data_IF_526472346481
#
_entry.id   IF_526472346481
#
_cell.length_a   1.000
_cell.length_b   1.000
_cell.length_c   1.000
_cell.angle_alpha   90.00
_cell.angle_beta   90.00
_cell.angle_gamma   90.00
#
_symmetry.space_group_name_H-M   'P 1'
#
loop_
_entity.id
_entity.type
_entity.pdbx_description
1 polymer ?
#
# COMPACT_ATOMS: atom_id res chain seq x y z
N UNK A 1 22.80 -43.56 22.73
CA UNK A 1 21.78 -42.86 22.54
C UNK A 1 21.77 -41.22 23.07
N UNK A 2 22.58 -40.91 22.41
CA UNK A 2 22.77 -38.81 22.57
C UNK A 2 22.30 -38.58 21.55
N UNK A 3 21.73 -39.09 20.16
CA UNK A 3 21.54 -38.12 19.08
C UNK A 3 20.39 -37.79 19.10
N UNK A 4 19.12 -37.90 19.49
CA UNK A 4 17.83 -37.54 19.48
C UNK A 4 17.21 -35.93 20.33
N UNK A 5 18.54 -35.56 21.22
CA UNK A 5 18.13 -34.24 21.64
C UNK A 5 18.30 -32.82 21.21
N UNK A 6 19.44 -32.77 19.65
CA UNK A 6 19.91 -31.69 19.19
C UNK A 6 19.01 -31.18 18.05
N UNK A 7 18.02 -32.25 17.35
CA UNK A 7 17.28 -31.62 16.10
C UNK A 7 16.17 -30.87 16.78
N UNK A 8 15.55 -31.10 17.99
CA UNK A 8 14.37 -30.01 18.16
C UNK A 8 14.54 -28.63 18.60
N UNK A 9 16.19 -28.32 18.75
CA UNK A 9 16.63 -26.79 18.87
C UNK A 9 16.61 -26.22 17.90
N UNK A 10 16.40 -26.66 16.97
CA UNK A 10 16.94 -26.13 15.36
C UNK A 10 15.30 -25.76 14.88
N UNK A 11 14.80 -26.41 15.07
CA UNK A 11 13.08 -25.89 14.22
C UNK A 11 12.45 -25.03 14.68
N UNK A 12 12.43 -24.92 15.88
CA UNK A 12 12.07 -23.38 16.95
C UNK A 12 12.51 -22.22 16.57
N UNK A 13 13.98 -22.63 15.90
CA UNK A 13 14.50 -20.96 15.64
C UNK A 13 14.09 -20.76 14.28
N UNK A 14 13.63 -21.37 13.45
CA UNK A 14 13.75 -21.50 12.33
C UNK A 14 12.18 -21.24 11.60
N UNK A 15 11.53 -21.44 12.57
CA UNK A 15 9.65 -21.00 12.63
C UNK A 15 9.83 -19.71 12.61
N UNK A 16 10.52 -19.25 14.12
CA UNK A 16 10.23 -17.78 14.50
C UNK A 16 10.84 -16.90 13.67
N UNK A 17 12.07 -16.91 12.88
CA UNK A 17 12.55 -16.49 11.52
C UNK A 17 11.82 -16.31 10.51
N UNK A 18 11.64 -17.27 10.54
CA UNK A 18 10.22 -17.58 9.14
C UNK A 18 9.40 -16.69 9.32
N UNK A 19 8.49 -16.54 10.33
CA UNK A 19 7.12 -16.34 10.82
C UNK A 19 7.73 -14.51 10.86
N UNK A 20 8.94 -14.24 11.27
CA UNK A 20 9.11 -12.35 11.45
C UNK A 20 9.65 -12.14 9.81
N UNK A 21 10.19 -13.23 9.10
CA UNK A 21 10.42 -13.06 7.61
C UNK A 21 9.19 -12.49 6.30
N UNK A 22 8.52 -13.52 6.81
CA UNK A 22 6.72 -13.73 6.60
C UNK A 22 6.25 -11.72 6.63
N UNK A 23 6.31 -11.29 7.47
CA UNK A 23 5.45 -10.27 8.09
C UNK A 23 5.74 -9.29 6.98
N UNK A 24 6.48 -8.45 6.74
CA UNK A 24 6.91 -7.77 5.58
C UNK A 24 6.00 -8.05 4.33
N UNK A 25 5.76 -9.59 3.64
CA UNK A 25 5.99 -9.96 2.42
C UNK A 25 3.78 -10.16 2.66
N UNK A 26 3.10 -10.60 3.94
CA UNK A 26 2.26 -10.61 4.17
C UNK A 26 1.14 -9.24 4.48
N UNK A 27 1.81 -8.26 4.76
CA UNK A 27 1.60 -6.66 4.60
C UNK A 27 1.18 -6.17 3.50
N UNK A 28 2.37 -6.53 2.26
CA UNK A 28 2.30 -5.92 1.03
C UNK A 28 1.23 -6.65 0.09
N UNK A 29 0.77 -8.24 0.73
CA UNK A 29 0.23 -8.92 -0.13
C UNK A 29 -1.42 -9.04 0.02
N UNK A 30 -1.24 -8.19 1.70
CA UNK A 30 -2.92 -7.84 2.52
C UNK A 30 -3.45 -6.34 2.10
N UNK A 31 -1.92 -5.38 1.72
CA UNK A 31 -2.44 -4.50 0.69
C UNK A 31 -2.77 -4.36 -0.72
N UNK A 32 -1.79 -5.38 -1.65
CA UNK A 32 -2.46 -5.26 -2.74
C UNK A 32 -3.62 -5.88 -2.55
N UNK A 33 -4.57 -7.14 -2.26
CA UNK A 33 -5.37 -7.45 -2.53
C UNK A 33 -6.32 -6.88 -1.81
N UNK A 34 -6.77 -6.04 -0.42
CA UNK A 34 -7.49 -4.86 -0.30
C UNK A 34 -7.91 -3.68 -1.16
N UNK A 35 -6.51 -2.99 -1.52
CA UNK A 35 -6.67 -2.64 -2.73
C UNK A 35 -6.99 -2.11 -4.45
N UNK A 36 -7.04 -3.81 -4.46
CA UNK A 36 -7.57 -4.76 -5.58
C UNK A 36 -8.88 -4.23 -5.58
N UNK A 37 -9.58 -4.62 -4.67
CA UNK A 37 -11.08 -4.36 -3.72
C UNK A 37 -11.51 -3.41 -3.77
N UNK A 38 -10.74 -2.30 -3.91
CA UNK A 38 -11.25 -0.54 -3.09
C UNK A 38 -11.66 0.08 -4.18
N UNK A 39 -12.85 0.51 -4.39
CA UNK A 39 -13.58 1.28 -5.25
C UNK A 39 -13.76 3.03 -5.07
N UNK A 40 -13.09 3.18 -6.19
CA UNK A 40 -12.45 4.82 -6.45
C UNK A 40 -13.83 5.30 -6.90
N UNK A 41 -14.30 6.64 -6.65
CA UNK A 41 -14.58 7.30 -7.36
C UNK A 41 -14.74 8.19 -8.49
N UNK A 42 -15.86 7.92 -9.13
CA UNK A 42 -15.31 8.52 -10.61
C UNK A 42 -16.30 10.10 -10.84
N UNK A 43 -15.68 10.47 -11.62
CA UNK A 43 -17.05 11.80 -12.21
C UNK A 43 -17.95 11.45 -12.89
N UNK A 44 -18.14 10.40 -13.53
CA UNK A 44 -19.36 9.72 -14.70
C UNK A 44 -20.43 9.15 -13.70
N UNK A 45 -19.78 9.24 -11.61
CA UNK A 45 -20.83 7.82 -11.31
C UNK A 45 -20.44 6.64 -11.58
N UNK A 46 -20.05 6.25 -12.44
CA UNK A 46 -18.87 4.41 -13.13
C UNK A 46 -18.41 4.25 -11.46
N UNK A 47 -18.40 3.31 -11.23
CA UNK A 47 -17.78 2.72 -9.97
C UNK A 47 -16.82 1.36 -10.75
N UNK A 48 -15.66 1.80 -10.29
CA UNK A 48 -14.62 1.12 -10.55
C UNK A 48 -13.66 0.71 -9.51
N UNK A 49 -12.70 -0.35 -9.47
CA UNK A 49 -12.18 -1.07 -8.26
C UNK A 49 -10.88 -0.47 -8.50
N UNK A 50 -9.98 -1.02 -7.55
CA UNK A 50 -8.09 -0.86 -7.93
C UNK A 50 -7.32 -1.58 -8.44
N UNK A 51 -8.45 -2.32 -9.26
CA UNK A 51 -7.75 -3.42 -10.24
C UNK A 51 -7.62 -2.34 -11.71
N UNK A 52 -8.46 -1.79 -11.77
CA UNK A 52 -8.48 -0.74 -13.13
C UNK A 52 -7.63 0.54 -12.71
N UNK A 53 -7.06 0.77 -11.54
CA UNK A 53 -6.48 1.71 -11.23
C UNK A 53 -5.04 1.68 -11.20
N UNK A 54 -3.68 2.62 -11.65
CA UNK A 54 -2.28 2.14 -12.06
C UNK A 54 -2.08 2.95 -10.85
N UNK A 55 -1.36 2.24 -9.72
CA UNK A 55 -0.51 2.75 -8.72
C UNK A 55 0.93 3.22 -9.82
N UNK A 56 1.31 4.82 -9.77
CA UNK A 56 2.32 5.35 -10.37
C UNK A 56 3.33 5.94 -9.60
N UNK A 57 3.00 6.46 -8.30
CA UNK A 57 4.16 6.01 -7.19
C UNK A 57 3.50 5.64 -5.92
N UNK A 58 4.81 5.01 -4.87
CA UNK A 58 4.22 4.67 -3.78
C UNK A 58 5.28 5.31 -2.83
N UNK A 59 5.41 6.42 -2.05
CA UNK A 59 5.99 7.16 -1.17
C UNK A 59 5.84 6.19 0.47
N UNK A 60 7.28 6.13 0.51
CA UNK A 60 7.05 5.25 1.62
C UNK A 60 7.75 6.19 3.00
N UNK A 61 7.27 6.72 3.83
CA UNK A 61 7.43 7.57 4.88
C UNK A 61 7.39 7.15 6.30
N UNK A 62 8.34 7.33 7.05
CA UNK A 62 8.05 6.93 8.99
C UNK A 62 7.59 8.50 9.50
N UNK A 63 6.19 9.40 9.41
CA UNK A 63 6.06 10.71 9.08
C UNK A 63 6.07 10.52 10.72
N UNK A 64 7.26 10.93 11.68
CA UNK A 64 6.75 11.11 13.19
C UNK A 64 6.06 12.21 13.77
N UNK A 65 5.62 12.92 12.67
CA UNK A 65 4.59 14.04 13.14
C UNK A 65 2.72 13.50 12.40
N UNK A 66 2.65 12.13 11.91
CA UNK A 66 1.35 11.49 12.70
C UNK A 66 1.38 10.75 13.16
N UNK A 67 1.68 10.62 14.67
CA UNK A 67 1.49 10.25 16.15
C UNK A 67 0.16 10.19 16.43
N UNK A 68 -1.06 9.77 15.24
CA UNK A 68 -2.45 10.24 15.95
C UNK A 68 -2.56 9.83 17.19
N UNK A 69 -2.26 11.09 18.57
CA UNK A 69 -2.91 10.79 19.96
C UNK A 69 -3.90 9.70 20.25
N UNK A 70 -3.10 8.47 20.10
CA UNK A 70 -4.07 7.26 20.80
C UNK A 70 -3.16 6.45 21.61
N UNK A 71 -3.63 5.48 22.26
CA UNK A 71 -2.78 4.51 23.02
C UNK A 71 -2.14 3.73 22.52
N UNK A 72 -0.96 3.25 23.05
CA UNK A 72 0.60 2.89 22.96
C UNK A 72 -0.05 1.53 22.10
N UNK A 73 -0.48 0.68 22.59
CA UNK A 73 -1.02 -0.42 21.91
C UNK A 73 -2.16 -0.02 20.32
N UNK A 74 -2.20 1.21 19.85
CA UNK A 74 -2.80 1.61 18.63
C UNK A 74 -1.46 2.57 17.87
N UNK A 75 -0.21 1.95 18.21
CA UNK A 75 0.89 2.49 17.64
C UNK A 75 1.34 1.55 16.14
N UNK A 76 0.16 1.65 15.56
CA UNK A 76 -0.57 0.99 14.23
C UNK A 76 1.00 1.08 13.27
N UNK A 77 1.22 -0.09 12.88
CA UNK A 77 2.60 0.10 11.71
C UNK A 77 2.07 0.72 10.70
N UNK A 78 1.83 2.45 10.78
CA UNK A 78 1.33 3.11 9.65
C UNK A 78 2.93 3.34 9.09
N UNK A 79 3.53 2.49 8.56
CA UNK A 79 4.22 2.08 7.22
C UNK A 79 3.57 2.98 6.36
N UNK A 80 3.74 4.56 6.29
CA UNK A 80 2.74 5.32 5.53
C UNK A 80 3.50 5.13 4.05
N UNK A 81 2.38 5.02 3.10
CA UNK A 81 2.77 4.36 1.89
C UNK A 81 1.97 5.27 1.55
N UNK A 82 2.22 6.18 0.69
CA UNK A 82 1.04 7.37 0.23
C UNK A 82 1.41 6.68 -1.49
N UNK A 83 -0.03 5.77 -1.74
CA UNK A 83 -0.01 5.71 -3.37
C UNK A 83 -1.07 6.69 -4.62
N UNK A 84 0.83 7.09 -5.33
CA UNK A 84 -0.55 7.97 -5.95
C UNK A 84 -1.00 7.18 -7.26
N UNK A 85 -2.09 7.19 -7.90
CA UNK A 85 -3.00 6.48 -8.24
C UNK A 85 -3.65 7.38 -9.89
N UNK A 86 -3.73 6.00 -11.14
CA UNK A 86 -4.26 7.01 -11.85
C UNK A 86 -5.34 6.05 -12.27
N UNK A 87 -6.26 6.47 -12.49
CA UNK A 87 -7.91 5.90 -13.24
C UNK A 87 -7.74 5.77 -14.39
N UNK A 88 -8.97 5.29 -15.08
CA UNK A 88 -9.86 5.52 -16.15
C UNK A 88 -10.09 6.78 -16.64
N UNK A 89 -9.61 7.64 -17.58
CA UNK A 89 -9.55 8.85 -18.05
C UNK A 89 -8.96 9.64 -17.29
N UNK A 90 -9.11 10.96 -17.52
CA UNK A 90 -8.24 11.80 -16.70
C UNK A 90 -8.78 12.22 -15.11
N UNK A 91 -8.58 10.85 -14.41
CA UNK A 91 -8.69 10.57 -12.80
C UNK A 91 -8.00 10.06 -12.00
N UNK A 92 -7.39 11.19 -10.87
CA UNK A 92 -6.50 10.54 -10.38
C UNK A 92 -6.49 10.63 -8.95
N UNK A 93 -6.13 9.74 -7.59
CA UNK A 93 -6.11 9.55 -6.66
C UNK A 93 -4.75 9.59 -5.53
N UNK A 94 -5.47 10.02 -4.22
CA UNK A 94 -4.25 9.29 -2.97
C UNK A 94 -5.18 8.34 -2.11
N UNK A 95 -3.81 6.93 -2.32
CA UNK A 95 -4.86 6.11 -2.07
C UNK A 95 -3.87 5.92 -0.66
N UNK A 96 -4.24 6.28 0.68
CA UNK A 96 -3.80 6.06 1.94
C UNK A 96 -3.68 4.55 2.80
N UNK A 97 -2.72 3.42 3.03
CA UNK A 97 -3.51 2.29 3.72
C UNK A 97 -3.44 2.41 5.04
N UNK A 98 -4.06 2.18 5.95
CA UNK A 98 -3.64 2.48 7.21
C UNK A 98 -4.08 0.45 7.92
N UNK A 99 -2.94 0.28 8.48
CA UNK A 99 -2.45 -1.00 8.48
C UNK A 99 -2.50 -1.59 10.06
N UNK A 100 -3.00 -2.70 10.27
CA UNK A 100 -3.44 -3.48 11.72
C UNK A 100 -3.15 -4.46 11.65
N UNK A 101 -2.32 -4.83 12.80
CA UNK A 101 -2.02 -5.97 12.69
C UNK A 101 -3.15 -6.98 13.97
N UNK A 102 -3.59 -8.21 13.38
CA UNK A 102 -4.85 -9.04 13.87
C UNK A 102 -4.25 -10.23 14.10
N UNK A 103 -3.99 -10.88 15.18
CA UNK A 103 -3.01 -11.86 15.19
C UNK A 103 -2.12 -12.27 14.19
N UNK A 104 -2.40 -13.20 13.11
CA UNK A 104 -1.31 -13.69 12.65
C UNK A 104 -1.75 -12.49 10.79
N UNK A 105 -2.30 -11.94 10.98
CA UNK A 105 -2.97 -11.63 9.72
C UNK A 105 -2.84 -9.79 9.71
N UNK A 106 -3.16 -9.23 8.59
CA UNK A 106 -2.97 -7.67 8.41
C UNK A 106 -4.97 -7.49 8.00
N UNK A 107 -5.14 -6.46 8.63
CA UNK A 107 -6.43 -5.66 8.56
C UNK A 107 -5.80 -4.33 7.86
N UNK A 108 -5.85 -4.21 6.75
CA UNK A 108 -5.94 -2.59 5.76
C UNK A 108 -7.13 -1.98 5.25
N UNK A 109 -7.46 -1.12 5.93
CA UNK A 109 -8.57 -0.22 5.46
C UNK A 109 -7.73 1.17 4.81
N UNK A 110 -8.30 1.43 3.96
CA UNK A 110 -8.15 2.84 3.07
C UNK A 110 -8.97 3.63 2.91
N UNK A 111 -7.75 5.41 2.64
CA UNK A 111 -8.29 6.36 2.24
C UNK A 111 -8.08 6.38 1.16
N UNK A 112 -9.19 6.88 0.56
CA UNK A 112 -8.80 7.20 -0.92
C UNK A 112 -9.42 9.46 -1.38
N UNK A 113 -8.37 9.81 -1.75
CA UNK A 113 -8.62 11.56 -1.81
C UNK A 113 -8.52 11.32 -3.22
N UNK A 114 -9.20 12.14 -3.97
CA UNK A 114 -9.57 12.75 -5.58
C UNK A 114 -8.29 13.52 -5.72
N UNK A 115 -7.61 13.94 -6.73
CA UNK A 115 -6.95 14.85 -7.07
C UNK A 115 -6.74 15.53 -8.04
N UNK A 116 -7.05 16.66 -8.44
CA UNK A 116 -6.93 16.96 -9.87
C UNK A 116 -5.72 17.37 -9.92
N UNK A 117 -5.45 17.13 -11.96
CA UNK A 117 -4.03 17.06 -12.31
C UNK A 117 -3.25 18.59 -11.83
N UNK A 118 -3.42 19.50 -11.21
CA UNK A 118 -2.28 20.17 -11.00
C UNK A 118 -1.67 19.57 -9.93
N UNK A 119 -2.13 18.83 -8.53
CA UNK A 119 -1.61 18.27 -7.40
C UNK A 119 -1.36 17.09 -7.19
N UNK A 120 -1.66 15.94 -8.97
CA UNK A 120 -0.69 15.14 -9.16
C UNK A 120 0.25 15.33 -9.55
N UNK A 121 0.39 16.48 -10.82
CA UNK A 121 1.69 16.77 -11.41
C UNK A 121 2.65 17.38 -10.24
N UNK A 122 2.40 17.94 -9.04
CA UNK A 122 3.11 18.38 -7.88
C UNK A 122 3.60 17.50 -7.18
N UNK A 123 2.54 16.59 -6.70
CA UNK A 123 3.20 15.13 -6.41
C UNK A 123 4.17 14.29 -6.68
N UNK A 124 4.17 14.32 -8.09
CA UNK A 124 5.32 13.78 -9.08
C UNK A 124 6.60 15.00 -9.81
N UNK A 125 6.10 15.54 -8.62
CA UNK A 125 7.30 16.96 -9.17
C UNK A 125 8.38 16.36 -9.23
N UNK A 126 9.92 15.92 -9.88
CA UNK A 126 10.92 15.49 -9.99
C UNK A 126 11.14 13.30 -10.35
N UNK A 127 9.76 13.25 -10.56
CA UNK A 127 10.03 11.67 -10.88
C UNK A 127 9.31 11.47 -11.82
N UNK A 128 10.30 11.69 -13.11
CA UNK A 128 10.24 11.74 -14.76
C UNK A 128 9.60 10.38 -14.94
N UNK A 129 9.49 9.06 -14.15
CA UNK A 129 8.84 8.02 -14.89
C UNK A 129 7.46 8.21 -13.98
N UNK A 130 7.10 8.69 -12.94
CA UNK A 130 5.62 8.70 -12.26
C UNK A 130 4.88 9.73 -13.11
N UNK A 131 5.36 10.61 -13.51
CA UNK A 131 4.57 11.71 -14.86
C UNK A 131 4.92 10.88 -16.41
N UNK A 132 5.43 9.96 -16.22
CA UNK A 132 5.45 9.99 -17.55
C UNK A 132 4.29 8.95 -18.21
N UNK A 133 3.96 7.88 -16.65
CA UNK A 133 2.72 6.65 -16.42
C UNK A 133 1.47 7.48 -16.14
N UNK A 134 1.81 8.68 -15.30
CA UNK A 134 0.39 9.56 -14.57
C UNK A 134 -0.30 10.30 -16.24
N UNK A 135 1.16 10.54 -17.21
CA UNK A 135 -0.19 11.72 -18.26
C UNK A 135 1.05 11.48 -19.09
N UNK A 136 1.67 10.10 -19.59
CA UNK A 136 2.36 9.74 -21.36
C UNK A 136 1.10 8.82 -21.68
N UNK A 137 0.79 9.05 -23.14
CA UNK A 137 -0.10 8.54 -24.26
C UNK A 137 -1.92 8.83 -23.59
N UNK A 138 -1.63 10.03 -23.16
CA UNK A 138 -3.46 10.57 -23.99
C UNK A 138 -3.35 11.06 -24.87
N UNK A 139 -2.17 10.32 -26.51
CA UNK A 139 -2.21 11.13 -27.42
C UNK A 139 -2.43 10.22 -28.60
N UNK A 140 -2.72 8.38 -28.35
CA UNK A 140 -2.53 7.26 -29.24
C UNK A 140 -3.95 6.71 -29.22
N UNK A 141 -5.12 7.54 -29.07
CA UNK A 141 -6.59 6.84 -29.41
C UNK A 141 -7.30 7.72 -30.60
N UNK A 142 -6.96 8.17 -31.52
CA UNK A 142 -7.70 8.50 -32.39
C UNK A 142 -8.93 7.98 -32.72
#
# INVERSE_FOLDING_TARGET
>A
MKSALVILLGMGVVMAAAAQLNGPQRLRAARQETFERLRFPSRDGAAFTGAQVQVVKQVHGRFDGMQQPGPRWMAQASDDAFWYCVGPGPSWYLAIPISRRNGFQWDVDWVVRPLDEGRMRAALSGDTEALRLAFGEQTARG
#
